data_IF_658780865675
#
_entry.id   IF_658780865675
#
_cell.length_a   1.000
_cell.length_b   1.000
_cell.length_c   1.000
_cell.angle_alpha   90.00
_cell.angle_beta   90.00
_cell.angle_gamma   90.00
#
_symmetry.space_group_name_H-M   'P 1'
#
loop_
_entity.id
_entity.type
_entity.pdbx_description
1 polymer ?
#
# COMPACT_ATOMS: atom_id res chain seq x y z
N UNK A 1 -5.89 -14.32 12.77
CA UNK A 1 -4.54 -13.33 12.49
C UNK A 1 -3.69 -12.70 13.26
N UNK A 2 -2.39 -13.58 13.64
CA UNK A 2 -1.18 -13.04 14.27
C UNK A 2 -0.99 -11.28 13.68
N UNK A 3 -1.08 -10.54 14.19
CA UNK A 3 -1.13 -8.93 14.02
C UNK A 3 0.91 -9.02 13.97
N UNK A 4 1.29 -9.03 12.69
CA UNK A 4 2.65 -8.93 12.61
C UNK A 4 3.04 -7.71 12.58
N UNK A 5 4.27 -7.54 13.55
CA UNK A 5 4.69 -6.48 14.36
C UNK A 5 5.31 -5.40 13.04
N UNK A 6 5.42 -4.10 12.80
CA UNK A 6 5.14 -3.43 12.13
C UNK A 6 7.29 -3.64 12.27
N UNK A 7 7.92 -3.96 12.85
CA UNK A 7 9.24 -4.20 13.19
C UNK A 7 9.21 -5.56 12.71
N UNK A 8 8.60 -6.02 12.61
CA UNK A 8 8.59 -7.59 11.39
C UNK A 8 9.04 -7.16 9.85
N UNK A 9 7.58 -6.33 9.78
CA UNK A 9 7.65 -5.71 8.31
C UNK A 9 8.82 -4.72 8.03
N UNK A 10 9.28 -4.46 8.85
CA UNK A 10 10.50 -3.51 8.57
C UNK A 10 12.11 -4.51 8.38
N UNK A 11 12.14 -5.57 8.78
CA UNK A 11 12.96 -6.65 8.92
C UNK A 11 12.65 -7.31 7.29
N UNK A 12 11.09 -7.26 6.63
CA UNK A 12 10.49 -8.00 5.69
C UNK A 12 11.40 -6.90 4.51
N UNK A 13 11.24 -5.84 4.80
CA UNK A 13 11.44 -4.94 4.01
C UNK A 13 12.70 -5.09 3.27
N UNK A 14 13.70 -5.02 4.00
CA UNK A 14 15.18 -4.64 4.12
C UNK A 14 15.72 -6.59 3.38
N UNK A 15 14.40 -7.39 4.05
CA UNK A 15 15.28 -8.91 3.08
C UNK A 15 14.89 -8.60 1.39
N UNK A 16 13.19 -8.15 1.15
CA UNK A 16 12.65 -8.17 0.06
C UNK A 16 13.61 -7.21 -0.58
N UNK A 17 14.12 -6.13 -0.17
CA UNK A 17 14.67 -5.21 -1.07
C UNK A 17 16.52 -6.19 -1.46
N UNK A 18 17.23 -7.07 -1.08
CA UNK A 18 18.33 -7.84 -1.03
C UNK A 18 17.86 -9.09 -1.36
N UNK A 19 17.16 -9.96 -1.60
CA UNK A 19 16.26 -10.47 -2.67
C UNK A 19 15.89 -10.25 -4.17
N UNK A 20 15.49 -8.90 -4.34
CA UNK A 20 14.97 -8.29 -5.59
C UNK A 20 13.55 -8.55 -5.57
N UNK A 21 12.80 -8.90 -4.66
CA UNK A 21 11.27 -9.31 -4.21
C UNK A 21 10.75 -8.01 -4.54
N UNK A 22 10.45 -7.49 -5.76
CA UNK A 22 9.73 -6.00 -6.06
C UNK A 22 8.17 -6.19 -5.96
N UNK A 23 7.35 -6.96 -5.39
CA UNK A 23 6.28 -6.88 -4.66
C UNK A 23 6.18 -7.18 -3.47
N UNK A 24 6.89 -7.94 -2.69
CA UNK A 24 7.37 -7.75 -1.45
C UNK A 24 7.63 -6.61 -0.63
N UNK A 25 8.33 -5.74 -1.22
CA UNK A 25 9.51 -4.32 -1.14
C UNK A 25 8.34 -3.16 -1.38
N UNK A 26 7.43 -3.59 -2.44
CA UNK A 26 6.73 -2.51 -2.54
C UNK A 26 5.58 -2.13 -1.70
N UNK A 27 5.21 -3.56 -1.37
CA UNK A 27 4.22 -3.92 -0.05
C UNK A 27 4.20 -3.41 1.17
N UNK A 28 5.43 -3.74 2.03
CA UNK A 28 6.10 -3.88 2.98
C UNK A 28 6.57 -2.54 2.90
N UNK A 29 7.02 -1.55 1.92
CA UNK A 29 7.52 0.13 2.06
C UNK A 29 5.86 0.76 2.27
N UNK A 30 5.28 1.13 1.68
CA UNK A 30 4.01 1.26 2.08
C UNK A 30 3.22 1.19 3.01
N UNK A 31 3.27 -0.07 3.71
CA UNK A 31 2.65 -0.39 4.55
C UNK A 31 3.83 0.74 5.99
N UNK A 32 5.02 0.55 5.95
CA UNK A 32 6.08 1.09 6.94
C UNK A 32 5.51 2.37 6.33
N UNK A 33 5.62 2.95 5.52
CA UNK A 33 4.62 4.72 4.70
C UNK A 33 3.79 4.64 5.49
N UNK A 34 2.49 4.09 5.55
CA UNK A 34 1.32 4.51 5.78
C UNK A 34 1.38 4.43 8.00
N UNK A 35 2.20 3.49 8.28
CA UNK A 35 1.96 3.53 9.73
C UNK A 35 2.38 4.51 10.69
N UNK A 36 2.88 5.86 9.99
CA UNK A 36 3.09 6.98 10.76
C UNK A 36 4.63 7.07 11.31
N UNK A 37 5.23 5.86 11.70
CA UNK A 37 6.06 5.87 12.33
C UNK A 37 6.96 7.40 12.17
N UNK A 38 7.76 7.73 12.81
CA UNK A 38 8.62 8.85 13.00
C UNK A 38 10.15 8.50 12.61
N UNK A 39 10.52 9.40 11.35
CA UNK A 39 11.97 8.98 10.77
C UNK A 39 12.84 8.69 11.85
N UNK A 40 13.20 9.04 13.31
CA UNK A 40 14.33 8.30 13.90
C UNK A 40 14.14 6.80 14.52
N UNK A 41 12.52 6.17 14.14
CA UNK A 41 12.25 5.28 14.77
C UNK A 41 12.97 4.53 13.21
N UNK A 42 12.41 5.17 12.34
CA UNK A 42 12.62 4.08 10.91
C UNK A 42 14.50 4.11 10.79
N UNK A 43 15.13 5.30 11.06
CA UNK A 43 16.55 5.10 10.95
C UNK A 43 17.38 3.87 11.88
N UNK A 44 16.52 3.52 12.76
CA UNK A 44 17.40 2.31 13.92
C UNK A 44 17.22 1.16 13.57
N UNK A 45 16.26 0.73 12.53
CA UNK A 45 16.09 -0.42 11.96
C UNK A 45 16.22 -0.22 10.45
N UNK A 46 16.19 0.75 9.62
CA UNK A 46 16.36 0.64 8.46
C UNK A 46 17.67 1.43 8.06
N UNK A 47 18.38 0.94 6.77
CA UNK A 47 19.43 1.78 5.98
C UNK A 47 18.38 3.02 5.92
N UNK A 48 19.69 3.64 5.55
CA UNK A 48 19.15 5.71 5.53
C UNK A 48 18.51 5.39 3.46
N UNK A 49 19.33 4.74 2.75
CA UNK A 49 18.58 4.48 1.24
C UNK A 49 16.92 3.94 1.67
N UNK A 50 16.64 2.99 2.78
CA UNK A 50 15.69 2.61 2.91
C UNK A 50 14.51 3.90 3.10
N UNK A 51 15.07 4.28 4.75
CA UNK A 51 14.50 5.53 5.01
C UNK A 51 14.16 6.51 4.35
N UNK A 52 14.85 7.17 3.49
CA UNK A 52 14.63 7.61 2.53
C UNK A 52 13.74 7.66 1.21
N UNK A 53 13.31 6.48 0.66
CA UNK A 53 12.77 5.78 -0.19
C UNK A 53 11.23 5.71 0.26
N UNK A 54 11.01 5.34 1.69
CA UNK A 54 9.83 5.38 2.49
C UNK A 54 9.59 6.46 2.79
N UNK A 55 10.09 7.94 3.21
CA UNK A 55 9.83 9.59 3.35
C UNK A 55 9.11 9.89 1.46
N UNK A 56 9.99 9.46 1.02
CA UNK A 56 9.40 9.72 -0.87
C UNK A 56 7.71 9.33 -0.58
N UNK A 57 8.02 7.90 -0.71
CA UNK A 57 6.35 7.42 -0.23
C UNK A 57 5.33 8.33 0.58
N UNK A 58 5.51 8.38 1.54
CA UNK A 58 4.90 9.74 2.19
C UNK A 58 4.53 10.75 1.30
N UNK A 59 5.49 11.13 0.95
CA UNK A 59 5.21 12.76 0.58
C UNK A 59 4.30 12.65 -0.85
N UNK A 60 4.84 11.84 -1.71
CA UNK A 60 3.84 11.57 -2.76
C UNK A 60 2.26 11.17 -2.35
N UNK A 61 1.98 10.44 -0.94
CA UNK A 61 0.97 10.18 -0.54
C UNK A 61 0.37 11.21 0.07
N UNK A 62 1.21 12.25 0.82
CA UNK A 62 0.60 13.28 1.27
C UNK A 62 0.31 14.85 0.35
N UNK A 63 0.30 14.73 -0.89
CA UNK A 63 0.40 15.75 -1.87
C UNK A 63 -1.28 15.17 -2.09
N UNK A 64 -2.24 15.96 -1.75
CA UNK A 64 -3.76 16.09 -2.66
C UNK A 64 -3.91 16.85 -3.60
N UNK A 65 -3.03 16.60 -4.85
CA UNK A 65 -2.93 17.25 -5.90
C UNK A 65 -3.86 16.27 -6.97
N UNK A 66 -5.37 16.73 -6.79
CA UNK A 66 -6.10 16.25 -7.94
C UNK A 66 -4.77 16.83 -9.57
N UNK A 67 -5.69 15.93 -10.06
CA UNK A 67 -5.56 15.88 -11.69
C UNK A 67 -3.77 15.99 -11.94
N UNK A 68 -3.28 14.82 -12.37
CA UNK A 68 -2.49 14.79 -13.62
C UNK A 68 -1.14 13.90 -13.38
N UNK A 69 -1.88 12.77 -14.33
CA UNK A 69 -0.86 11.61 -14.45
C UNK A 69 0.50 11.54 -14.31
N UNK A 70 1.27 10.83 -13.85
CA UNK A 70 2.03 10.04 -15.58
C UNK A 70 2.49 8.77 -14.77
N UNK A 71 2.16 7.76 -15.75
CA UNK A 71 3.17 6.08 -15.96
C UNK A 71 4.00 5.70 -15.10
N UNK A 72 3.51 6.01 -14.30
CA UNK A 72 4.34 4.18 -13.13
C UNK A 72 2.99 3.25 -12.44
N UNK A 73 1.96 3.08 -13.06
CA UNK A 73 0.74 2.36 -12.44
C UNK A 73 0.83 0.84 -12.87
N UNK A 74 1.52 0.16 -12.19
CA UNK A 74 0.76 -1.57 -11.74
C UNK A 74 0.83 -1.55 -10.68
N UNK A 75 1.21 -1.05 -9.67
CA UNK A 75 1.36 -1.90 -8.37
C UNK A 75 1.07 -0.91 -7.31
N UNK A 76 1.29 0.45 -7.33
CA UNK A 76 0.47 1.49 -6.33
C UNK A 76 -0.70 1.68 -7.22
N UNK A 77 -1.37 1.11 -8.24
CA UNK A 77 -2.99 1.12 -8.68
C UNK A 77 -3.56 -0.59 -8.03
N UNK A 78 -2.91 -0.69 -7.90
CA UNK A 78 -2.92 -2.74 -7.01
C UNK A 78 -3.39 -2.85 -6.00
N UNK A 79 -2.87 -1.68 -5.22
CA UNK A 79 -3.12 -1.40 -3.57
C UNK A 79 -4.28 -0.23 -3.34
N UNK A 80 -4.54 0.83 -3.97
CA UNK A 80 -5.60 1.41 -4.28
C UNK A 80 -6.62 1.02 -4.93
N UNK A 81 -6.54 -0.19 -5.86
CA UNK A 81 -7.47 -0.20 -6.93
C UNK A 81 -8.44 -1.51 -5.78
N UNK A 82 -7.52 -2.40 -4.98
CA UNK A 82 -8.02 -2.90 -3.81
C UNK A 82 -8.91 -2.43 -2.62
N UNK A 83 -8.01 -0.87 -2.18
CA UNK A 83 -8.46 -0.25 -1.77
C UNK A 83 -10.05 0.34 -2.26
N UNK A 84 -10.26 0.46 -3.10
CA UNK A 84 -10.89 1.17 -4.04
C UNK A 84 -12.22 0.51 -4.50
N UNK A 85 -12.03 -0.66 -4.70
CA UNK A 85 -12.89 -1.77 -4.38
C UNK A 85 -13.91 -2.31 -3.33
N UNK A 86 -13.25 -2.58 -1.84
CA UNK A 86 -13.29 -2.01 -1.13
C UNK A 86 -14.38 -0.94 -0.52
N UNK A 87 -14.27 0.17 -1.23
CA UNK A 87 -14.96 1.77 -0.82
C UNK A 87 -16.62 1.26 -1.71
N UNK A 88 -15.72 0.57 -2.85
CA UNK A 88 -17.23 0.60 -3.92
C UNK A 88 -18.19 -0.65 -3.38
N UNK A 89 -17.28 -2.12 -2.70
CA UNK A 89 -18.46 -3.09 -2.21
C UNK A 89 -19.22 -2.58 -1.07
N UNK A 90 -18.29 -1.49 -0.18
CA UNK A 90 -19.11 -1.50 0.93
C UNK A 90 -20.11 -0.34 0.89
N UNK A 91 -20.38 0.71 -0.63
CA UNK A 91 -21.60 1.53 -1.52
C UNK A 91 -22.45 0.57 -1.53
N UNK A 92 -21.94 -0.52 -2.79
CA UNK A 92 -23.16 -1.37 -2.75
C UNK A 92 -23.67 -2.52 -1.96
N UNK A 93 -23.22 -2.70 -0.90
CA UNK A 93 -23.49 -3.08 0.27
C UNK A 93 -24.68 -2.42 0.70
N UNK A 94 -24.15 -0.74 0.97
CA UNK A 94 -25.06 -0.19 1.95
C UNK A 94 -26.44 0.12 1.07
N UNK A 95 -26.18 0.58 -0.69
CA UNK A 95 -27.05 0.07 -1.18
C UNK A 95 -28.21 -1.28 -1.30
N UNK A 96 -27.77 -2.34 -0.72
CA UNK A 96 -28.61 -3.32 -1.25
C UNK A 96 -28.40 -3.93 -2.57
N UNK A 97 -27.08 -3.94 -3.54
CA UNK A 97 -27.16 -4.27 -4.78
C UNK A 97 -26.20 -5.74 -4.72
N UNK A 98 -26.58 -6.34 -4.37
CA UNK A 98 -26.05 -7.70 -4.34
C UNK A 98 -25.38 -7.92 -5.57
N UNK A 99 -25.97 -7.62 -6.89
CA UNK A 99 -25.90 -8.22 -8.17
C UNK A 99 -24.26 -7.28 -8.30
N UNK A 100 -23.92 -6.08 -8.04
CA UNK A 100 -22.99 -5.34 -8.20
C UNK A 100 -22.11 -6.08 -7.22
N UNK A 101 -22.09 -6.52 -5.76
CA UNK A 101 -21.08 -7.06 -5.27
C UNK A 101 -20.50 -8.70 -5.52
N UNK A 102 -21.60 -9.14 -6.12
CA UNK A 102 -21.45 -10.71 -6.75
C UNK A 102 -20.39 -10.15 -8.01
N UNK A 103 -20.59 -9.28 -8.70
CA UNK A 103 -19.50 -9.22 -10.00
C UNK A 103 -18.56 -8.66 -9.28
N UNK A 104 -18.54 -7.85 -8.24
CA UNK A 104 -16.68 -7.13 -7.88
C UNK A 104 -16.33 -8.45 -6.84
N UNK A 105 -16.91 -9.43 -5.92
CA UNK A 105 -15.94 -10.46 -5.81
C UNK A 105 -15.65 -11.52 -6.97
N UNK A 106 -16.33 -12.35 -7.82
CA UNK A 106 -15.79 -12.98 -8.90
C UNK A 106 -14.89 -11.92 -9.89
N UNK A 107 -14.59 -10.74 -9.45
CA UNK A 107 -13.59 -10.44 -10.70
C UNK A 107 -13.82 -9.82 -11.83
N UNK A 108 -14.97 -9.99 -11.98
CA UNK A 108 -15.60 -9.92 -13.10
C UNK A 108 -16.04 -8.17 -13.59
N UNK A 109 -16.51 -8.07 -12.37
CA UNK A 109 -16.29 -6.34 -12.05
C UNK A 109 -15.73 -5.02 -12.37
N UNK A 110 -13.78 -5.20 -12.44
CA UNK A 110 -12.97 -4.31 -12.79
C UNK A 110 -12.40 -4.16 -14.21
#
# INVERSE_FOLDING_TARGET
VEKASIENVMRVLIASRKQDMHQLWTTCSYLVAKSGLPQEILAKHLPIELVAKVEELRLKSSMPLRSLMPHHHDLTSALDLEDQKIRRMRRALDASDVELVKLMVMGEGL
#
